data_IF_098635138615
#
_entry.id   IF_098635138615
#
_cell.length_a   1.000
_cell.length_b   1.000
_cell.length_c   1.000
_cell.angle_alpha   90.00
_cell.angle_beta   90.00
_cell.angle_gamma   90.00
#
_symmetry.space_group_name_H-M   'P 1'
#
loop_
_entity.id
_entity.type
_entity.pdbx_description
1 polymer ?
#
# COMPACT_ATOMS: atom_id res chain seq x y z
N UNK A 1 37.85 -38.20 54.58
CA UNK A 1 36.65 -38.16 53.92
C UNK A 1 36.56 -37.07 53.17
N UNK A 2 36.52 -36.54 51.84
CA UNK A 2 36.81 -36.01 51.01
C UNK A 2 34.98 -35.91 50.60
N UNK A 3 34.41 -34.13 50.99
CA UNK A 3 33.67 -33.58 50.67
C UNK A 3 34.23 -32.38 49.27
N UNK A 4 33.54 -32.88 47.94
CA UNK A 4 33.32 -32.10 46.69
C UNK A 4 32.29 -31.91 46.24
N UNK A 5 31.69 -31.66 45.67
CA UNK A 5 31.15 -30.18 45.87
C UNK A 5 29.96 -30.20 44.68
N UNK A 6 28.94 -29.44 45.54
CA UNK A 6 27.30 -29.24 45.13
C UNK A 6 27.31 -28.12 43.99
N UNK A 7 28.22 -28.11 43.25
CA UNK A 7 28.31 -27.19 42.11
C UNK A 7 28.40 -27.95 40.33
N UNK A 8 26.85 -28.24 40.21
CA UNK A 8 26.92 -29.17 39.11
C UNK A 8 25.06 -28.60 39.06
N UNK A 9 24.57 -27.65 39.47
CA UNK A 9 23.03 -27.57 39.12
C UNK A 9 22.90 -26.05 38.55
N UNK A 10 24.11 -25.29 37.85
CA UNK A 10 23.80 -23.95 37.72
C UNK A 10 24.22 -23.48 36.24
N UNK A 11 23.87 -24.37 34.98
CA UNK A 11 23.93 -23.99 33.76
C UNK A 11 23.03 -24.40 32.71
N UNK A 12 21.87 -25.11 33.73
CA UNK A 12 20.96 -25.41 32.51
C UNK A 12 19.95 -24.16 32.61
N UNK A 13 19.87 -22.40 32.98
CA UNK A 13 18.97 -21.81 32.83
C UNK A 13 19.15 -20.93 31.23
N UNK A 14 19.84 -21.12 30.93
CA UNK A 14 20.71 -20.27 29.47
C UNK A 14 19.90 -20.67 28.19
N UNK A 15 19.05 -19.87 27.51
CA UNK A 15 18.93 -19.82 26.17
C UNK A 15 18.01 -20.79 25.80
N UNK A 16 16.26 -20.91 26.35
CA UNK A 16 15.22 -20.36 25.77
C UNK A 16 15.23 -19.02 25.07
N UNK A 17 15.90 -19.27 24.10
CA UNK A 17 15.15 -17.75 22.95
C UNK A 17 14.09 -18.43 22.96
N UNK A 18 12.69 -17.44 23.07
CA UNK A 18 11.72 -17.57 22.08
C UNK A 18 11.72 -17.98 20.72
N UNK A 19 11.47 -18.66 19.88
CA UNK A 19 11.70 -18.70 18.68
C UNK A 19 10.86 -17.32 18.32
N UNK A 20 11.04 -16.76 17.32
CA UNK A 20 10.21 -15.15 17.73
C UNK A 20 9.28 -16.01 16.82
N UNK A 21 7.88 -15.36 17.21
CA UNK A 21 6.52 -15.99 16.90
C UNK A 21 6.93 -15.73 15.21
N UNK A 22 6.36 -16.57 14.88
CA UNK A 22 6.34 -16.49 12.74
C UNK A 22 4.61 -15.93 13.13
N UNK A 23 5.34 -14.05 12.19
CA UNK A 23 4.31 -13.19 12.23
C UNK A 23 3.87 -13.26 10.88
N UNK A 24 2.51 -13.58 10.76
CA UNK A 24 1.80 -13.49 9.20
C UNK A 24 0.88 -12.21 9.42
N UNK A 25 1.73 -12.06 7.56
CA UNK A 25 0.58 -10.57 7.65
C UNK A 25 0.00 -11.13 5.74
N UNK A 26 -1.73 -10.31 6.12
CA UNK A 26 -1.71 -11.36 4.63
C UNK A 26 -2.27 -9.51 4.07
N UNK A 27 -2.01 -9.80 2.68
CA UNK A 27 -2.52 -8.43 1.85
C UNK A 27 -2.70 -8.82 0.30
N UNK A 28 -3.91 -8.18 0.12
CA UNK A 28 -4.76 -7.98 -0.81
C UNK A 28 -4.18 -7.03 -1.97
N UNK A 29 -4.30 -7.63 -3.51
CA UNK A 29 -3.75 -6.93 -4.51
C UNK A 29 -5.23 -6.76 -5.34
N UNK A 30 -5.61 -5.80 -5.68
CA UNK A 30 -6.26 -5.21 -6.56
C UNK A 30 -5.88 -4.40 -7.98
N UNK A 31 -5.08 -5.34 -8.74
CA UNK A 31 -4.76 -4.05 -10.33
C UNK A 31 -4.93 -4.57 -11.46
N UNK A 32 -4.09 -4.41 -12.21
CA UNK A 32 -4.43 -4.57 -13.75
C UNK A 32 -2.53 -5.45 -13.72
N UNK A 33 -2.21 -5.17 -15.24
CA UNK A 33 -1.36 -5.49 -15.89
C UNK A 33 0.16 -5.18 -15.46
N UNK A 34 -0.21 -3.97 -14.70
CA UNK A 34 1.15 -3.16 -13.55
C UNK A 34 1.41 -3.74 -12.62
N UNK A 35 0.20 -4.60 -12.20
CA UNK A 35 0.51 -5.39 -11.00
C UNK A 35 0.68 -6.73 -10.92
N UNK A 36 0.49 -7.55 -12.26
CA UNK A 36 0.73 -8.36 -12.80
C UNK A 36 2.24 -8.87 -12.88
N UNK A 37 2.59 -8.43 -13.95
CA UNK A 37 4.16 -8.26 -14.15
C UNK A 37 4.26 -9.89 -15.06
N UNK A 38 4.09 -9.74 -16.10
CA UNK A 38 3.57 -10.79 -17.43
C UNK A 38 5.15 -11.57 -17.23
N UNK A 39 6.07 -11.12 -17.45
CA UNK A 39 7.44 -11.40 -17.71
C UNK A 39 7.84 -12.27 -16.50
N UNK A 40 7.63 -11.98 -15.44
CA UNK A 40 8.08 -12.27 -14.33
C UNK A 40 7.12 -13.53 -13.55
N UNK A 41 5.86 -12.87 -13.48
CA UNK A 41 4.77 -13.63 -13.24
C UNK A 41 3.48 -14.60 -14.10
N UNK A 42 2.89 -15.51 -13.18
CA UNK A 42 2.44 -16.46 -13.86
C UNK A 42 0.40 -16.32 -13.24
N UNK A 43 -0.48 -16.80 -14.18
CA UNK A 43 -1.78 -16.39 -13.77
C UNK A 43 -2.07 -16.83 -12.52
N UNK A 44 -1.26 -17.91 -11.59
CA UNK A 44 -1.91 -18.55 -10.66
C UNK A 44 -0.76 -17.57 -9.46
N UNK A 45 0.50 -16.85 -9.67
CA UNK A 45 1.54 -16.23 -9.09
C UNK A 45 2.31 -15.00 -9.53
N UNK A 46 1.51 -13.51 -9.63
CA UNK A 46 1.41 -12.48 -10.10
C UNK A 46 3.05 -11.86 -9.66
N UNK A 47 3.46 -11.14 -10.46
CA UNK A 47 5.02 -10.67 -10.60
C UNK A 47 5.12 -9.60 -9.60
N UNK A 48 4.47 -8.73 -8.91
CA UNK A 48 4.88 -7.63 -8.32
C UNK A 48 4.64 -8.35 -6.45
N UNK A 49 3.07 -8.70 -6.35
CA UNK A 49 2.49 -9.69 -5.37
C UNK A 49 4.03 -10.36 -4.58
N UNK A 50 4.44 -11.64 -5.79
CA UNK A 50 5.32 -11.96 -5.09
C UNK A 50 6.65 -11.10 -4.70
N UNK A 51 7.17 -10.27 -5.74
CA UNK A 51 8.33 -9.62 -5.30
C UNK A 51 7.87 -9.15 -4.64
N UNK A 52 7.24 -8.74 -3.31
CA UNK A 52 6.97 -7.67 -2.32
C UNK A 52 6.92 -8.96 -1.61
N UNK A 53 6.44 -10.05 -1.69
CA UNK A 53 6.25 -10.91 -0.47
C UNK A 53 8.18 -11.35 -0.10
N UNK A 54 8.47 -12.01 -1.42
CA UNK A 54 10.01 -12.19 -1.11
C UNK A 54 10.85 -10.82 -0.36
N UNK A 55 10.80 -9.80 -0.69
CA UNK A 55 11.88 -8.46 -0.50
C UNK A 55 10.68 -8.73 1.08
N UNK A 56 9.72 -8.58 1.51
CA UNK A 56 9.44 -8.66 2.73
C UNK A 56 9.67 -9.54 3.65
N UNK A 57 9.76 -11.03 3.30
CA UNK A 57 10.24 -11.90 4.16
C UNK A 57 11.81 -12.10 4.08
N UNK A 58 12.77 -11.31 3.52
CA UNK A 58 14.02 -11.62 3.64
C UNK A 58 14.36 -10.12 4.61
N UNK A 59 13.61 -9.44 4.63
CA UNK A 59 13.73 -7.89 5.37
C UNK A 59 13.49 -8.09 6.95
N UNK A 60 12.49 -9.15 6.98
CA UNK A 60 12.01 -9.42 8.39
C UNK A 60 11.80 -11.27 8.46
N UNK A 61 12.93 -11.51 9.18
CA UNK A 61 12.82 -12.81 9.95
C UNK A 61 11.59 -13.13 10.82
N UNK A 62 10.97 -14.29 9.71
CA UNK A 62 9.87 -15.03 11.25
C UNK A 62 8.35 -14.25 10.37
N UNK A 63 8.59 -13.51 9.26
CA UNK A 63 7.71 -12.38 8.50
C UNK A 63 6.90 -13.47 7.68
N UNK A 64 5.63 -13.94 7.57
CA UNK A 64 4.51 -15.01 6.41
C UNK A 64 4.06 -13.97 5.47
N UNK A 65 4.53 -13.57 4.29
CA UNK A 65 3.53 -12.98 4.03
C UNK A 65 2.35 -13.70 2.96
N UNK A 66 1.33 -13.48 2.89
CA UNK A 66 0.08 -14.41 2.14
C UNK A 66 -0.30 -13.41 1.11
N UNK A 67 -0.85 -13.51 -0.16
CA UNK A 67 -1.60 -12.40 -0.96
C UNK A 67 -2.40 -12.75 -1.51
N UNK A 68 -3.00 -12.77 -1.84
CA UNK A 68 -4.47 -12.58 -2.46
C UNK A 68 -4.62 -11.62 -4.19
N UNK A 69 -4.94 -11.61 -5.06
CA UNK A 69 -4.87 -11.05 -6.08
C UNK A 69 -5.39 -11.14 -6.94
N UNK A 70 -6.30 -10.25 -7.77
CA UNK A 70 -7.02 -10.03 -8.81
C UNK A 70 -6.39 -9.05 -9.65
N UNK A 71 -5.50 -9.13 -10.84
CA UNK A 71 -4.63 -8.26 -11.07
C UNK A 71 -4.85 -8.54 -13.18
N UNK A 72 -6.33 -8.21 -13.32
CA UNK A 72 -6.49 -8.54 -15.17
C UNK A 72 -5.47 -7.48 -15.72
N UNK A 73 -5.54 -7.81 -17.12
CA UNK A 73 -5.00 -6.81 -17.89
C UNK A 73 -5.82 -5.59 -18.17
N UNK A 74 -4.92 -4.21 -17.74
CA UNK A 74 -6.42 -3.52 -18.78
C UNK A 74 -7.62 -2.67 -17.45
N UNK A 75 -7.85 -3.22 -16.31
CA UNK A 75 -8.74 -3.24 -15.53
C UNK A 75 -8.28 -1.65 -15.17
N UNK A 76 -9.83 -0.81 -14.67
CA UNK A 76 -10.00 0.16 -14.27
C UNK A 76 -10.40 0.10 -13.06
N UNK A 77 -10.89 0.87 -12.07
CA UNK A 77 -11.74 0.79 -10.66
C UNK A 77 -13.19 0.48 -11.10
N UNK A 78 -13.74 0.84 -12.02
CA UNK A 78 -14.99 0.54 -12.92
C UNK A 78 -14.98 -0.96 -12.81
N UNK A 79 -13.92 -1.30 -13.78
CA UNK A 79 -13.96 -2.98 -14.22
C UNK A 79 -13.72 -3.84 -13.03
N UNK A 80 -12.82 -3.19 -11.75
CA UNK A 80 -12.75 -3.85 -10.24
C UNK A 80 -14.03 -4.08 -9.31
N UNK A 81 -15.22 -2.94 -9.72
CA UNK A 81 -15.99 -2.68 -9.35
C UNK A 81 -17.29 -3.38 -9.16
N UNK A 82 -17.48 -3.66 -10.92
CA UNK A 82 -18.13 -4.35 -11.51
C UNK A 82 -17.95 -6.06 -11.51
N UNK A 83 -16.42 -6.49 -11.16
CA UNK A 83 -16.14 -7.81 -11.36
C UNK A 83 -16.03 -8.44 -9.91
N UNK A 84 -16.78 -9.66 -9.96
CA UNK A 84 -17.80 -10.19 -8.69
C UNK A 84 -15.96 -10.68 -7.73
N UNK A 85 -15.43 -11.52 -8.47
CA UNK A 85 -14.28 -11.56 -7.75
C UNK A 85 -13.08 -10.45 -6.99
N UNK A 86 -13.06 -9.43 -7.58
CA UNK A 86 -12.86 -8.37 -6.89
C UNK A 86 -13.61 -8.23 -5.66
N UNK A 87 -14.43 -7.58 -6.14
CA UNK A 87 -15.65 -6.98 -5.10
C UNK A 87 -15.24 -8.79 -3.62
N UNK A 88 -15.69 -10.00 -4.15
CA UNK A 88 -15.60 -10.82 -3.10
C UNK A 88 -14.23 -10.72 -2.32
N UNK A 89 -13.29 -10.95 -3.02
CA UNK A 89 -12.16 -10.13 -2.54
C UNK A 89 -11.80 -8.57 -1.77
N UNK A 90 -12.54 -7.95 -1.84
CA UNK A 90 -12.49 -6.41 -1.49
C UNK A 90 -13.60 -6.36 0.02
N UNK A 91 -14.44 -7.50 -0.16
CA UNK A 91 -14.87 -7.65 1.04
C UNK A 91 -14.26 -8.39 2.29
N UNK A 92 -13.37 -9.29 1.93
CA UNK A 92 -12.24 -9.89 2.85
C UNK A 92 -11.88 -8.94 4.10
N UNK A 93 -11.11 -9.32 4.99
CA UNK A 93 -10.12 -8.83 5.59
C UNK A 93 -8.80 -8.93 5.33
N UNK A 94 -8.01 -8.50 5.53
CA UNK A 94 -6.50 -8.35 5.20
C UNK A 94 -5.82 -6.82 6.22
N UNK A 95 -4.61 -7.44 6.23
CA UNK A 95 -3.68 -6.19 7.41
C UNK A 95 -3.18 -5.15 5.94
N UNK A 96 -3.48 -5.40 4.88
CA UNK A 96 -3.22 -4.56 3.87
C UNK A 96 -4.09 -4.78 2.58
N UNK A 97 -4.37 -3.82 1.93
CA UNK A 97 -5.08 -3.32 1.11
C UNK A 97 -4.25 -2.79 -0.22
N UNK A 98 -3.84 -3.23 -1.41
CA UNK A 98 -3.08 -2.22 -2.29
C UNK A 98 -4.21 -2.24 -3.71
N UNK A 99 -4.55 -0.98 -3.83
CA UNK A 99 -5.62 -0.74 -4.88
C UNK A 99 -5.05 0.15 -6.14
N UNK A 100 -4.97 -0.24 -7.41
CA UNK A 100 -4.48 -0.11 -8.72
C UNK A 100 -5.44 -0.05 -9.82
N UNK A 101 -5.79 1.01 -10.20
CA UNK A 101 -6.31 1.87 -11.27
C UNK A 101 -5.67 1.25 -13.06
N UNK A 102 -6.02 1.80 -14.02
CA UNK A 102 -5.51 1.87 -14.93
C UNK A 102 -4.82 2.66 -14.97
N UNK A 103 -3.72 2.64 -16.45
CA UNK A 103 -2.64 3.86 -16.06
C UNK A 103 -2.36 5.42 -16.17
N UNK A 104 -3.53 5.40 -16.74
CA UNK A 104 -4.22 7.18 -17.10
C UNK A 104 -5.20 7.39 -16.61
N UNK A 105 -5.76 6.85 -15.68
CA UNK A 105 -7.30 6.84 -14.81
C UNK A 105 -7.64 7.83 -13.89
N UNK A 106 -6.39 8.66 -13.29
CA UNK A 106 -5.95 9.55 -12.71
C UNK A 106 -5.72 10.65 -13.70
N UNK A 107 -5.46 10.39 -14.45
CA UNK A 107 -4.97 11.66 -15.39
C UNK A 107 -6.14 12.05 -17.07
N UNK A 108 -6.81 10.85 -16.59
CA UNK A 108 -8.59 11.50 -17.65
C UNK A 108 -9.24 12.49 -16.68
N UNK A 109 -8.83 12.62 -15.45
CA UNK A 109 -9.72 13.62 -14.58
C UNK A 109 -9.41 15.00 -15.63
N UNK A 110 -10.08 15.46 -16.64
CA UNK A 110 -10.49 16.87 -17.07
C UNK A 110 -10.99 17.15 -16.46
N UNK A 111 -11.34 18.70 -16.39
CA UNK A 111 -12.66 19.43 -15.76
C UNK A 111 -13.68 19.17 -15.89
N UNK A 112 -14.45 18.61 -14.40
CA UNK A 112 -15.46 17.86 -14.20
C UNK A 112 -16.62 18.19 -15.49
N UNK A 113 -16.64 19.20 -15.82
CA UNK A 113 -17.35 20.30 -17.13
C UNK A 113 -17.14 19.79 -18.57
N UNK A 114 -15.87 19.38 -18.59
CA UNK A 114 -15.30 19.33 -20.28
C UNK A 114 -15.51 17.78 -20.73
N UNK A 115 -15.73 17.08 -19.91
CA UNK A 115 -15.71 15.51 -20.54
C UNK A 115 -16.83 14.33 -19.46
N UNK A 116 -17.95 14.88 -19.26
CA UNK A 116 -18.97 13.98 -19.48
C UNK A 116 -19.17 13.19 -20.14
N UNK A 117 -18.65 11.71 -19.73
CA UNK A 117 -18.31 10.81 -20.73
C UNK A 117 -17.33 10.00 -21.15
N UNK A 118 -15.72 10.23 -20.71
CA UNK A 118 -14.57 9.71 -20.38
C UNK A 118 -14.40 8.95 -19.44
N UNK A 119 -14.37 7.20 -19.80
CA UNK A 119 -14.23 6.18 -19.07
C UNK A 119 -13.35 6.90 -17.95
N UNK A 120 -12.41 6.98 -18.05
CA UNK A 120 -11.44 7.11 -16.99
C UNK A 120 -11.93 7.80 -16.11
N UNK A 121 -12.41 9.35 -16.12
CA UNK A 121 -12.81 10.05 -15.11
C UNK A 121 -13.97 9.57 -14.28
N UNK A 122 -15.02 8.72 -14.65
CA UNK A 122 -16.14 8.02 -14.47
C UNK A 122 -15.62 6.77 -13.64
N UNK A 123 -14.33 6.14 -13.75
CA UNK A 123 -13.63 5.32 -13.21
C UNK A 123 -12.98 5.56 -11.89
N UNK A 124 -11.75 6.86 -12.01
CA UNK A 124 -11.12 7.30 -11.30
C UNK A 124 -12.19 8.09 -10.17
N UNK A 125 -13.32 9.36 -10.46
CA UNK A 125 -14.19 9.86 -9.52
C UNK A 125 -15.32 9.20 -9.12
N UNK A 126 -15.83 8.18 -9.81
CA UNK A 126 -16.94 7.67 -9.16
C UNK A 126 -16.40 6.35 -8.36
N UNK A 127 -16.35 5.50 -9.37
CA UNK A 127 -16.18 4.29 -9.43
C UNK A 127 -14.51 3.57 -7.82
N UNK A 128 -13.24 4.79 -7.61
CA UNK A 128 -12.52 4.08 -6.82
C UNK A 128 -13.55 4.72 -5.23
N UNK A 129 -14.61 5.12 -5.58
CA UNK A 129 -14.79 5.72 -3.83
C UNK A 129 -15.69 4.28 -3.27
N UNK A 130 -16.36 3.84 -4.79
CA UNK A 130 -17.45 3.10 -4.41
C UNK A 130 -16.82 1.86 -3.72
N UNK A 131 -15.58 1.68 -4.18
CA UNK A 131 -14.41 0.28 -3.90
C UNK A 131 -13.70 0.41 -2.87
N UNK A 132 -13.52 1.57 -2.43
CA UNK A 132 -13.35 1.83 -1.14
C UNK A 132 -14.01 1.98 -0.21
N UNK A 133 -15.16 1.87 -0.18
CA UNK A 133 -16.25 1.75 0.07
C UNK A 133 -16.88 0.38 0.89
N UNK A 134 -16.64 -0.48 -0.09
CA UNK A 134 -16.24 -2.20 0.14
C UNK A 134 -15.27 -2.30 0.84
N UNK A 135 -13.87 -2.17 0.33
CA UNK A 135 -12.61 -2.47 1.56
C UNK A 135 -12.60 -1.53 2.77
N UNK A 136 -13.07 -0.54 3.05
CA UNK A 136 -13.03 0.49 4.39
C UNK A 136 -13.88 -0.71 5.28
N UNK A 137 -14.95 -0.63 4.92
CA UNK A 137 -15.69 -1.67 5.92
C UNK A 137 -14.92 -3.13 6.47
N UNK A 138 -13.91 -3.47 6.34
CA UNK A 138 -13.38 -4.80 6.53
C UNK A 138 -11.72 -4.53 6.93
N UNK A 139 -11.47 -3.27 6.45
CA UNK A 139 -9.64 -3.39 6.09
C UNK A 139 -9.54 -1.58 6.57
N UNK A 140 -7.97 -1.60 7.52
CA UNK A 140 -8.04 -0.50 7.90
C UNK A 140 -6.53 0.25 7.33
N UNK A 141 -6.23 -0.35 6.69
CA UNK A 141 -4.69 -0.14 6.26
C UNK A 141 -4.96 -0.34 4.54
N UNK A 142 -5.45 0.89 4.12
CA UNK A 142 -4.98 0.58 2.42
C UNK A 142 -4.45 1.69 1.74
N UNK A 143 -3.57 1.09 0.49
CA UNK A 143 -2.46 1.83 -0.24
C UNK A 143 -3.35 1.82 -1.56
N UNK A 144 -3.61 2.97 -2.48
CA UNK A 144 -4.36 3.56 -3.55
C UNK A 144 -2.79 3.51 -4.56
N UNK A 145 -1.88 3.06 -5.14
CA UNK A 145 -0.98 3.13 -5.85
C UNK A 145 -1.13 3.87 -7.53
N UNK A 146 -1.00 5.39 -7.11
CA UNK A 146 -1.00 5.89 -8.10
C UNK A 146 -0.15 5.45 -9.27
N UNK A 147 -0.14 5.58 -10.48
CA UNK A 147 1.00 5.04 -11.67
C UNK A 147 1.66 6.69 -12.06
N UNK A 148 3.14 6.38 -12.66
CA UNK A 148 3.62 7.02 -12.99
C UNK A 148 3.55 8.50 -13.87
N UNK A 149 2.33 8.82 -14.03
CA UNK A 149 2.11 9.72 -14.50
C UNK A 149 1.58 10.95 -14.13
N UNK A 150 2.40 11.42 -12.84
CA UNK A 150 2.05 12.55 -12.31
C UNK A 150 2.83 13.47 -12.79
N UNK A 151 2.62 14.49 -13.32
CA UNK A 151 3.18 15.56 -14.09
C UNK A 151 3.30 16.68 -13.04
N UNK A 152 4.18 17.65 -12.77
CA UNK A 152 3.82 18.88 -11.70
C UNK A 152 3.20 19.52 -12.67
N UNK A 153 2.71 20.10 -13.87
CA UNK A 153 1.66 20.70 -14.23
C UNK A 153 0.31 20.52 -14.29
N UNK A 154 0.11 18.82 -13.68
CA UNK A 154 -1.20 18.37 -13.67
C UNK A 154 -1.67 18.63 -12.85
N UNK A 155 -2.91 19.83 -13.27
CA UNK A 155 -3.89 20.61 -12.39
C UNK A 155 -4.87 19.51 -11.66
N UNK A 156 -4.63 17.80 -12.00
CA UNK A 156 -5.81 17.23 -11.53
C UNK A 156 -5.17 16.29 -10.25
N UNK A 157 -4.72 16.22 -10.21
CA UNK A 157 -3.94 15.20 -8.80
C UNK A 157 -2.70 16.25 -8.02
N UNK A 158 -3.50 17.89 -7.82
CA UNK A 158 -3.04 18.18 -6.74
C UNK A 158 -3.10 18.07 -4.91
N UNK A 159 -2.64 18.35 -4.38
CA UNK A 159 -3.34 17.58 -2.70
C UNK A 159 -4.57 18.61 -2.52
N UNK A 160 -5.18 19.00 -3.13
CA UNK A 160 -6.23 20.37 -3.01
C UNK A 160 -7.64 19.45 -3.68
N UNK A 161 -7.12 18.71 -4.89
CA UNK A 161 -8.67 17.99 -5.60
C UNK A 161 -9.51 17.67 -4.81
N UNK A 162 -10.56 18.37 -5.21
CA UNK A 162 -11.97 17.65 -4.67
C UNK A 162 -12.29 16.06 -5.10
N UNK A 163 -11.75 15.55 -5.84
CA UNK A 163 -11.44 14.48 -6.15
C UNK A 163 -10.49 13.07 -5.72
N UNK A 164 -10.09 13.85 -4.42
CA UNK A 164 -8.97 13.18 -3.60
C UNK A 164 -9.61 13.33 -2.08
N UNK A 165 -10.82 13.91 -2.07
CA UNK A 165 -11.68 13.82 -0.76
C UNK A 165 -12.70 12.83 -0.54
N UNK A 166 -13.41 12.51 0.48
CA UNK A 166 -14.44 11.86 0.63
C UNK A 166 -15.80 12.91 0.36
N UNK A 167 -16.55 12.64 -0.89
CA UNK A 167 -17.77 13.24 -1.06
C UNK A 167 -18.93 14.05 0.31
N UNK A 168 -19.70 14.80 -0.01
CA UNK A 168 -20.69 14.96 0.80
C UNK A 168 -21.51 14.25 1.19
N UNK A 169 -21.68 13.96 2.24
CA UNK A 169 -22.91 12.92 2.73
C UNK A 169 -22.00 11.19 3.34
N UNK A 170 -20.95 11.08 2.82
CA UNK A 170 -19.61 9.74 3.41
C UNK A 170 -19.56 10.11 4.87
N UNK A 171 -19.36 8.87 5.57
CA UNK A 171 -18.73 9.09 7.36
C UNK A 171 -17.64 10.28 7.15
N UNK A 172 -17.13 9.90 6.08
CA UNK A 172 -15.82 10.52 6.21
C UNK A 172 -15.40 11.67 5.55
N UNK A 173 -16.42 12.55 4.80
CA UNK A 173 -16.66 13.49 4.02
C UNK A 173 -14.91 14.87 4.78
N UNK A 174 -14.81 15.03 3.75
CA UNK A 174 -13.21 16.00 3.95
C UNK A 174 -12.34 14.88 4.30
N UNK A 175 -12.54 14.10 4.49
CA UNK A 175 -11.05 13.44 4.51
C UNK A 175 -10.52 12.87 3.42
N UNK A 176 -9.43 12.60 3.32
CA UNK A 176 -8.36 12.35 2.22
C UNK A 176 -8.75 10.96 1.89
N UNK A 177 -8.81 10.39 0.51
CA UNK A 177 -8.94 9.25 0.22
C UNK A 177 -7.21 8.26 0.35
N UNK A 178 -6.12 9.25 0.98
CA UNK A 178 -4.69 8.82 0.39
C UNK A 178 -4.09 9.88 1.04
N UNK A 179 -3.34 8.98 2.15
CA UNK A 179 -2.52 9.68 2.73
C UNK A 179 -3.03 9.70 4.02
N UNK A 180 -2.25 10.48 5.40
CA UNK A 180 -2.66 10.79 6.52
C UNK A 180 -2.67 12.11 6.18
N UNK A 181 -4.27 12.66 6.50
CA UNK A 181 -4.31 13.97 7.09
C UNK A 181 -3.17 14.41 8.27
N UNK A 182 -2.97 15.58 7.91
CA UNK A 182 -1.62 16.17 8.80
C UNK A 182 -2.44 16.58 9.89
N UNK A 183 -3.97 16.98 9.63
CA UNK A 183 -4.79 17.46 10.87
C UNK A 183 -5.71 16.27 11.40
N UNK A 184 -5.60 14.82 11.02
CA UNK A 184 -6.21 14.26 12.12
C UNK A 184 -5.53 13.57 13.40
N UNK A 185 -6.79 13.54 14.61
CA UNK A 185 -5.98 13.52 16.12
C UNK A 185 -5.40 12.27 16.05
N UNK A 186 -4.17 12.10 16.52
CA UNK A 186 -3.28 11.07 16.54
C UNK A 186 -4.14 9.62 17.71
N UNK A 187 -4.95 8.82 17.07
CA UNK A 187 -5.10 7.60 18.11
C UNK A 187 -4.79 7.69 19.37
N UNK A 188 -5.38 8.01 20.21
CA UNK A 188 -5.09 7.66 21.97
C UNK A 188 -4.04 6.70 22.06
N UNK A 189 -3.21 6.67 22.23
CA UNK A 189 -2.10 5.35 22.30
C UNK A 189 -2.79 4.97 23.37
N UNK A 190 -3.51 4.98 24.27
CA UNK A 190 -4.28 4.10 25.14
C UNK A 190 -5.27 3.00 24.73
N UNK A 191 -5.70 3.43 23.51
CA UNK A 191 -6.82 2.67 22.66
C UNK A 191 -5.76 1.36 21.88
N UNK A 192 -4.65 1.54 21.82
CA UNK A 192 -4.27 0.74 20.41
C UNK A 192 -3.05 -0.43 21.44
N UNK A 193 -4.36 -1.94 21.51
CA UNK A 193 -3.81 -2.85 21.27
C UNK A 193 -2.30 -3.44 21.53
N UNK A 194 -1.99 -3.93 22.66
CA UNK A 194 -0.09 -4.31 23.11
C UNK A 194 0.65 -4.61 22.10
N UNK A 195 -0.30 -5.29 20.87
CA UNK A 195 0.75 -5.92 19.85
C UNK A 195 1.24 -4.82 18.80
N UNK A 196 0.99 -3.67 18.28
CA UNK A 196 1.02 -2.98 17.72
C UNK A 196 1.91 -1.68 18.42
N UNK A 197 3.47 -2.10 18.69
CA UNK A 197 4.14 -1.00 18.31
C UNK A 197 5.15 -1.39 16.69
N UNK A 198 4.83 -0.56 15.96
CA UNK A 198 5.83 -0.64 14.24
C UNK A 198 5.97 0.33 14.10
N UNK A 199 6.89 0.78 13.56
CA UNK A 199 7.91 1.48 13.05
C UNK A 199 7.25 2.51 12.12
N UNK A 200 7.43 3.65 12.81
CA UNK A 200 6.68 5.33 12.07
C UNK A 200 7.78 5.22 10.72
N UNK A 201 7.28 5.34 9.69
CA UNK A 201 8.21 5.15 8.49
C UNK A 201 7.20 6.29 7.68
N UNK A 202 7.79 7.89 7.66
CA UNK A 202 6.49 8.73 6.41
C UNK A 202 6.36 8.11 5.65
N UNK A 203 5.33 8.30 5.28
CA UNK A 203 4.60 8.04 3.91
C UNK A 203 4.94 9.00 2.88
N UNK A 204 6.09 8.62 2.05
CA UNK A 204 5.84 9.37 1.30
C UNK A 204 4.85 10.88 0.31
N UNK A 205 4.82 11.28 0.96
CA UNK A 205 4.99 12.90 -0.16
C UNK A 205 5.72 13.77 0.22
N UNK A 206 7.41 13.63 -0.58
CA UNK A 206 7.90 14.68 -0.40
C UNK A 206 8.23 14.27 -2.00
N UNK A 207 7.86 15.70 -2.92
CA UNK A 207 8.51 15.64 -4.26
C UNK A 207 10.06 16.60 -4.06
N UNK A 208 10.60 16.17 -3.35
CA UNK A 208 12.08 16.46 -3.35
C UNK A 208 12.75 16.31 -4.51
N UNK A 209 13.24 17.72 -5.36
CA UNK A 209 13.94 17.28 -6.67
C UNK A 209 15.21 16.75 -5.57
N UNK A 210 15.48 15.37 -6.94
CA UNK A 210 16.63 15.10 -6.54
C UNK A 210 17.95 15.82 -7.26
N UNK A 211 18.24 17.20 -6.31
CA UNK A 211 19.63 17.91 -6.84
C UNK A 211 20.71 17.14 -7.44
N UNK A 212 20.98 16.24 -8.89
CA UNK A 212 21.87 15.59 -9.17
C UNK A 212 23.40 16.54 -8.77
N UNK A 213 24.29 16.13 -8.23
CA UNK A 213 25.35 16.92 -8.07
C UNK A 213 25.93 17.26 -9.45
N UNK A 214 26.38 18.61 -9.05
CA UNK A 214 26.43 19.37 -10.76
C UNK A 214 28.32 18.59 -11.08
N UNK A 215 28.58 18.08 -11.83
CA UNK A 215 29.58 17.17 -12.53
C UNK A 215 30.56 18.88 -13.22
N UNK A 216 31.53 18.65 -11.70
CA UNK A 216 32.14 19.94 -12.05
C UNK A 216 33.44 19.26 -13.24
N UNK A 217 33.37 19.47 -14.46
CA UNK A 217 34.07 19.13 -15.48
C UNK A 217 35.65 19.43 -15.05
N UNK A 218 36.47 18.13 -14.91
CA UNK A 218 37.79 18.19 -15.06
C UNK A 218 38.25 19.05 -16.31
N UNK A 219 38.67 20.36 -15.77
CA UNK A 219 39.83 20.88 -17.13
C UNK A 219 41.24 20.33 -16.75
N UNK A 220 41.58 19.63 -17.66
CA UNK A 220 43.14 19.39 -18.09
C UNK A 220 43.77 19.86 -18.46
N UNK A 221 44.74 20.66 -17.92
CA UNK A 221 46.13 21.85 -18.37
C UNK A 221 46.10 21.21 -19.37
N UNK A 222 46.77 22.49 -20.65
CA UNK A 222 47.39 22.69 -21.70
C UNK A 222 48.18 21.32 -22.53
#
# INVERSE_FOLDING_TARGET
>A
MLRFPAIFAFVAACAFTPAGQARELSVLFLGNSYTYLPDIGSPEDPGLPRLIKRVAESIEPGLRLRYDFNTPGGYTFEMHFKNADSIRLAGGTYDKVILQGRSNEALELTPWWESIGSPGIKSFSVYLPKLLDVVLRSNDDVTLFVNWNWHPSNVHLREDHVGLFFPEGHPRAGQKWCGRDSASPKPDQSELHPHHRRLSGETFFRGGRLALPANRGRRGPR
#
